data_IF_933714001104
#
_entry.id   IF_933714001104
#
_cell.length_a   1.000
_cell.length_b   1.000
_cell.length_c   1.000
_cell.angle_alpha   90.00
_cell.angle_beta   90.00
_cell.angle_gamma   90.00
#
_symmetry.space_group_name_H-M   'P 1'
#
loop_
_entity.id
_entity.type
_entity.pdbx_description
1 polymer ?
#
# COMPACT_ATOMS: atom_id res chain seq x y z
N UNK A 1 15.62 37.63 12.48
CA UNK A 1 16.45 38.24 13.52
C UNK A 1 15.07 37.71 14.97
N UNK A 2 13.71 37.19 14.07
CA UNK A 2 12.76 36.82 15.90
C UNK A 2 12.88 35.52 15.74
N UNK A 3 13.65 34.88 16.22
CA UNK A 3 13.60 33.67 16.59
C UNK A 3 14.73 33.67 17.89
N UNK A 4 15.96 34.64 17.78
CA UNK A 4 16.65 34.28 18.84
C UNK A 4 16.26 35.04 20.13
N UNK A 5 15.20 36.29 20.18
CA UNK A 5 14.37 36.62 21.27
C UNK A 5 13.31 36.29 22.02
N UNK A 6 12.95 34.99 21.31
CA UNK A 6 11.99 33.92 22.40
C UNK A 6 12.91 33.15 22.49
N UNK A 7 13.68 32.69 22.00
CA UNK A 7 14.69 31.78 22.90
C UNK A 7 15.49 32.23 24.34
N UNK A 8 15.96 33.40 24.11
CA UNK A 8 16.28 34.46 25.03
C UNK A 8 15.42 35.01 26.23
N UNK A 9 14.08 35.00 25.82
CA UNK A 9 13.23 35.57 26.80
C UNK A 9 12.75 34.42 28.06
N UNK A 10 13.29 33.33 27.07
CA UNK A 10 12.85 31.68 27.42
C UNK A 10 14.22 31.56 28.84
N UNK A 11 14.78 31.45 28.45
CA UNK A 11 16.16 31.29 29.27
C UNK A 11 16.32 32.00 30.28
N UNK A 12 16.24 33.77 29.87
CA UNK A 12 16.43 34.92 31.09
C UNK A 12 15.24 34.58 32.12
N UNK A 13 14.19 34.41 31.82
CA UNK A 13 13.12 34.03 32.70
C UNK A 13 13.18 32.78 33.52
N UNK A 14 13.82 31.74 33.03
CA UNK A 14 14.07 30.61 33.56
C UNK A 14 15.29 30.60 34.49
N UNK A 15 16.23 31.36 34.73
CA UNK A 15 17.65 31.31 34.84
C UNK A 15 18.05 32.64 35.37
N UNK A 16 17.81 33.70 35.39
CA UNK A 16 17.72 35.23 35.64
C UNK A 16 17.11 34.71 37.46
N UNK A 17 18.67 35.63 38.39
CA UNK A 17 18.24 35.65 39.57
C UNK A 17 17.19 36.63 39.88
N UNK A 18 16.18 36.86 40.51
CA UNK A 18 14.84 37.60 40.50
C UNK A 18 15.38 38.84 41.38
N UNK A 19 16.59 38.88 42.11
CA UNK A 19 17.18 39.87 42.92
C UNK A 19 17.99 40.79 41.82
N UNK A 20 18.58 40.42 40.55
CA UNK A 20 19.55 41.11 40.34
C UNK A 20 18.58 42.16 38.74
N UNK A 21 18.98 43.66 38.89
CA UNK A 21 18.82 44.50 37.83
C UNK A 21 18.87 44.01 36.40
N UNK A 22 18.11 44.05 35.41
CA UNK A 22 18.02 44.08 34.16
C UNK A 22 18.96 43.38 33.83
N UNK A 23 19.76 45.21 34.02
CA UNK A 23 21.08 45.18 33.22
C UNK A 23 22.49 44.44 33.76
N UNK A 24 22.39 43.85 35.29
CA UNK A 24 23.19 43.03 35.72
C UNK A 24 23.03 41.48 35.38
N UNK A 25 21.94 40.88 35.03
CA UNK A 25 21.63 39.96 34.51
C UNK A 25 22.37 39.44 33.19
N UNK A 26 23.05 40.39 32.50
CA UNK A 26 23.49 40.01 30.94
C UNK A 26 24.76 40.45 30.31
N UNK A 27 25.50 40.18 31.90
CA UNK A 27 27.23 40.53 31.41
C UNK A 27 27.24 39.78 30.24
N UNK A 28 27.92 40.49 29.09
CA UNK A 28 28.62 39.69 28.17
C UNK A 28 29.76 38.11 28.51
N UNK A 29 30.03 38.03 29.79
CA UNK A 29 31.34 37.31 30.33
C UNK A 29 29.84 35.79 30.72
N UNK A 30 28.74 35.91 30.97
CA UNK A 30 27.87 35.02 31.84
C UNK A 30 27.65 34.71 30.77
N UNK A 31 26.78 35.17 29.87
CA UNK A 31 25.86 34.50 28.57
C UNK A 31 27.20 34.09 27.70
N UNK A 32 28.54 34.38 27.63
CA UNK A 32 29.24 33.21 27.05
C UNK A 32 29.76 32.17 27.91
N UNK A 33 30.06 32.23 29.43
CA UNK A 33 29.66 31.22 30.04
C UNK A 33 28.97 29.99 29.47
N UNK A 34 27.62 30.31 29.61
CA UNK A 34 26.14 29.33 29.02
C UNK A 34 26.61 29.24 27.58
N UNK A 35 27.15 30.01 26.49
CA UNK A 35 27.44 29.23 25.69
C UNK A 35 28.39 28.54 24.99
N UNK A 36 29.70 29.09 25.98
CA UNK A 36 30.62 27.85 26.00
C UNK A 36 30.41 26.47 26.68
N UNK A 37 29.98 26.63 27.95
CA UNK A 37 28.79 25.17 28.46
C UNK A 37 28.08 24.56 27.39
N UNK A 38 26.90 25.07 26.88
CA UNK A 38 25.73 24.27 26.12
C UNK A 38 27.01 24.14 24.19
N UNK A 39 28.06 24.48 24.18
CA UNK A 39 29.19 24.19 22.85
C UNK A 39 30.00 22.69 23.59
N UNK A 40 30.32 23.22 24.94
CA UNK A 40 31.31 21.63 25.47
C UNK A 40 30.03 20.50 25.59
N UNK A 41 28.41 21.02 26.29
CA UNK A 41 28.15 19.86 26.19
C UNK A 41 27.52 18.88 24.57
N UNK A 42 27.46 20.16 23.96
CA UNK A 42 27.06 19.22 22.65
C UNK A 42 28.09 18.60 22.06
N UNK A 43 29.59 19.61 21.88
CA UNK A 43 30.97 18.27 21.84
C UNK A 43 30.75 17.37 22.47
N UNK A 44 30.94 17.12 23.74
CA UNK A 44 30.99 16.04 24.40
C UNK A 44 29.96 14.53 24.24
N UNK A 45 28.92 15.51 23.68
CA UNK A 45 27.47 14.16 23.29
C UNK A 45 27.88 13.44 22.17
N UNK A 46 27.78 11.91 22.52
CA UNK A 46 28.15 10.95 21.64
C UNK A 46 28.00 11.00 19.92
N UNK A 47 26.73 11.92 19.93
CA UNK A 47 26.16 12.48 18.19
C UNK A 47 27.16 13.76 17.87
N UNK A 48 27.39 13.95 18.21
CA UNK A 48 28.27 15.47 17.92
C UNK A 48 29.83 15.10 17.59
N UNK A 49 30.09 13.53 17.86
CA UNK A 49 31.59 13.43 17.20
C UNK A 49 30.96 12.76 16.09
N UNK A 50 30.25 12.18 15.51
CA UNK A 50 29.82 11.79 14.41
C UNK A 50 30.26 13.16 12.99
N UNK A 51 31.51 12.74 12.67
CA UNK A 51 31.40 13.96 11.87
C UNK A 51 31.18 14.20 10.08
N UNK A 52 30.30 13.62 9.87
CA UNK A 52 29.69 13.02 8.47
C UNK A 52 27.90 12.54 8.96
N UNK A 53 27.25 13.34 8.41
CA UNK A 53 25.50 13.26 9.05
C UNK A 53 25.26 11.86 8.27
N UNK A 54 25.73 11.36 7.13
CA UNK A 54 25.21 10.13 6.34
C UNK A 54 25.53 8.83 7.22
N UNK A 55 27.11 9.02 7.32
CA UNK A 55 27.28 8.16 8.52
C UNK A 55 27.05 8.19 9.80
N UNK A 56 26.01 9.56 10.51
CA UNK A 56 25.40 9.20 11.52
C UNK A 56 23.79 8.14 11.53
N UNK A 57 23.07 8.82 10.57
CA UNK A 57 21.99 8.16 9.84
C UNK A 57 22.13 6.71 9.88
N UNK A 58 23.07 6.04 8.62
CA UNK A 58 23.78 4.66 8.70
C UNK A 58 23.88 4.13 9.91
N UNK A 59 25.05 4.72 10.95
CA UNK A 59 24.81 4.15 12.44
C UNK A 59 23.59 4.17 12.98
N UNK A 60 22.98 5.23 13.09
CA UNK A 60 21.39 5.28 13.61
C UNK A 60 20.57 4.10 13.24
N UNK A 61 20.53 3.48 12.43
CA UNK A 61 19.56 2.57 11.40
C UNK A 61 20.53 1.31 11.84
N UNK A 62 21.87 1.38 11.80
CA UNK A 62 22.51 0.07 11.93
C UNK A 62 22.31 -0.44 13.22
N UNK A 63 22.17 0.77 14.53
CA UNK A 63 21.78 0.58 16.01
C UNK A 63 20.68 0.35 15.87
N UNK A 64 19.15 0.45 15.04
CA UNK A 64 17.89 0.23 14.98
C UNK A 64 17.42 -0.94 14.53
N UNK A 65 18.36 -1.56 13.34
CA UNK A 65 18.01 -3.21 12.73
C UNK A 65 19.25 -4.13 14.04
N UNK A 66 19.83 -3.71 14.56
CA UNK A 66 20.41 -4.38 16.01
C UNK A 66 19.98 -4.45 16.79
N UNK A 67 18.89 -3.46 17.35
CA UNK A 67 17.93 -3.23 18.05
C UNK A 67 17.12 -4.10 17.83
N UNK A 68 16.37 -3.99 17.05
CA UNK A 68 15.13 -5.24 16.23
C UNK A 68 15.54 -6.49 15.79
N UNK A 69 17.27 -6.56 16.00
CA UNK A 69 16.97 -8.08 15.54
C UNK A 69 17.49 -8.52 17.11
N UNK A 70 18.09 -7.95 18.22
CA UNK A 70 17.99 -8.34 19.60
C UNK A 70 16.84 -8.73 20.20
N UNK A 71 15.58 -7.69 19.90
CA UNK A 71 14.50 -7.85 20.11
C UNK A 71 13.49 -9.09 19.99
N UNK A 72 13.78 -8.91 18.83
CA UNK A 72 13.21 -10.29 18.05
C UNK A 72 13.78 -11.67 18.18
N UNK A 73 14.99 -11.67 18.77
CA UNK A 73 16.05 -12.82 19.63
C UNK A 73 15.63 -12.73 20.94
N UNK A 74 15.52 -11.72 21.73
CA UNK A 74 14.41 -11.45 22.86
C UNK A 74 13.35 -12.11 23.21
N UNK A 75 12.44 -11.77 21.59
CA UNK A 75 11.13 -12.43 22.10
C UNK A 75 10.96 -13.33 21.65
N UNK A 76 12.14 -14.30 20.64
CA UNK A 76 12.13 -15.53 20.46
C UNK A 76 12.46 -16.45 22.07
N UNK A 77 12.79 -15.63 22.63
CA UNK A 77 13.62 -16.22 23.79
C UNK A 77 12.89 -15.80 24.95
N UNK A 78 11.90 -14.95 25.31
CA UNK A 78 10.91 -14.14 26.03
C UNK A 78 9.79 -14.86 26.29
N UNK A 79 9.55 -15.84 25.07
CA UNK A 79 8.64 -16.91 25.55
C UNK A 79 8.97 -17.75 26.89
N UNK A 80 9.85 -17.47 27.47
CA UNK A 80 10.49 -17.85 29.09
C UNK A 80 9.64 -17.57 29.66
N UNK A 81 8.81 -16.92 29.48
CA UNK A 81 7.44 -16.50 30.63
C UNK A 81 6.60 -17.33 30.40
N UNK A 82 6.14 -17.55 29.69
CA UNK A 82 5.07 -18.88 29.60
C UNK A 82 5.37 -20.49 29.00
N UNK A 83 6.30 -20.80 29.70
CA UNK A 83 6.98 -22.06 30.03
C UNK A 83 7.27 -22.71 28.89
N UNK A 84 8.24 -23.72 28.70
CA UNK A 84 9.22 -23.95 28.09
C UNK A 84 8.96 -24.81 26.59
N UNK A 85 7.33 -25.04 26.21
CA UNK A 85 6.60 -25.72 25.46
C UNK A 85 6.49 -25.13 24.44
N UNK A 86 6.30 -23.79 24.62
CA UNK A 86 6.01 -23.26 23.24
C UNK A 86 7.18 -22.46 22.00
N UNK A 87 7.98 -22.71 21.94
CA UNK A 87 9.56 -22.66 21.51
C UNK A 87 9.34 -23.86 20.77
N UNK A 88 8.93 -24.92 21.54
CA UNK A 88 9.26 -26.32 20.17
C UNK A 88 7.43 -26.33 19.81
N UNK A 89 6.74 -25.47 19.57
CA UNK A 89 5.30 -25.68 19.43
C UNK A 89 4.90 -24.37 18.19
N UNK A 90 6.04 -23.80 17.54
CA UNK A 90 5.83 -23.03 16.47
C UNK A 90 4.53 -23.73 15.26
N UNK A 91 3.67 -23.28 15.14
CA UNK A 91 2.38 -23.79 14.72
C UNK A 91 2.54 -22.49 13.38
N UNK A 92 2.85 -23.18 12.19
CA UNK A 92 2.54 -22.53 10.96
C UNK A 92 1.05 -22.57 10.00
N UNK A 93 0.22 -21.88 9.48
CA UNK A 93 -0.67 -22.21 8.99
C UNK A 93 -0.27 -22.95 7.73
N UNK A 94 -1.13 -24.00 7.68
CA UNK A 94 -1.01 -24.79 6.00
C UNK A 94 -2.31 -25.19 5.76
N UNK A 95 -2.04 -24.89 4.08
CA UNK A 95 -3.70 -25.63 3.10
C UNK A 95 -3.03 -26.75 2.81
N UNK A 96 -4.24 -27.43 2.54
CA UNK A 96 -3.66 -28.89 1.47
C UNK A 96 -3.97 -28.34 0.17
N UNK A 97 -4.46 -27.75 -0.10
CA UNK A 97 -4.02 -26.91 -1.55
C UNK A 97 -3.74 -25.51 -1.54
N UNK A 98 -2.24 -25.60 -1.39
CA UNK A 98 -1.75 -23.51 -1.59
C UNK A 98 -1.71 -22.99 -3.19
N UNK A 99 -1.89 -24.22 -3.52
CA UNK A 99 -2.29 -23.75 -5.10
C UNK A 99 -3.37 -23.13 -5.58
N UNK A 100 -4.37 -23.64 -4.68
CA UNK A 100 -5.80 -22.53 -5.16
C UNK A 100 -5.79 -22.09 -3.66
N UNK A 101 -5.67 -22.12 -2.56
CA UNK A 101 -6.14 -21.29 -1.19
C UNK A 101 -4.13 -21.34 -0.71
N UNK A 102 -4.22 -19.96 -0.25
CA UNK A 102 -2.65 -19.78 0.33
C UNK A 102 -3.03 -19.38 1.82
N UNK A 103 -2.52 -19.61 2.75
CA UNK A 103 -2.83 -19.05 3.69
C UNK A 103 -1.43 -18.73 4.88
N UNK A 104 -1.84 -17.84 5.77
CA UNK A 104 -0.84 -16.88 6.34
C UNK A 104 -1.12 -17.10 7.64
N UNK A 105 -0.64 -17.30 8.87
CA UNK A 105 -0.53 -17.18 10.22
C UNK A 105 -0.76 -15.52 10.53
N UNK A 106 -1.73 -14.47 11.04
CA UNK A 106 -1.67 -13.12 11.29
C UNK A 106 -1.94 -12.82 13.06
N UNK A 107 -2.43 -14.09 13.58
CA UNK A 107 -2.65 -14.10 14.84
C UNK A 107 -1.78 -13.14 15.72
N UNK A 108 -1.97 -13.22 17.25
CA UNK A 108 -1.01 -12.66 17.91
C UNK A 108 -0.27 -13.73 18.88
N UNK A 109 -0.46 -15.00 19.09
CA UNK A 109 -0.08 -16.10 19.29
C UNK A 109 -1.38 -16.27 21.00
N UNK A 110 -1.56 -15.66 21.29
CA UNK A 110 -2.56 -15.56 22.39
C UNK A 110 -3.84 -16.87 22.44
N UNK A 111 -4.29 -16.45 21.20
CA UNK A 111 -5.57 -17.11 21.27
C UNK A 111 -5.29 -18.49 20.63
N UNK A 112 -4.08 -19.06 20.32
CA UNK A 112 -3.76 -20.59 19.93
C UNK A 112 -4.52 -22.13 21.08
N UNK A 113 -5.42 -21.46 21.85
CA UNK A 113 -6.37 -22.71 22.51
C UNK A 113 -7.51 -21.82 21.67
N UNK A 114 -7.43 -23.08 20.46
CA UNK A 114 -8.91 -23.87 19.68
C UNK A 114 -9.11 -23.20 18.39
N UNK A 115 -8.37 -22.53 17.43
CA UNK A 115 -8.69 -22.44 15.95
C UNK A 115 -8.49 -23.51 15.66
N UNK A 116 -9.95 -24.48 15.58
CA UNK A 116 -10.19 -25.53 14.69
C UNK A 116 -9.69 -25.21 13.45
N UNK A 117 -9.16 -26.49 12.63
CA UNK A 117 -9.21 -26.35 11.49
C UNK A 117 -10.68 -26.06 10.85
N UNK A 118 -10.45 -25.09 9.21
CA UNK A 118 -11.95 -25.40 8.59
C UNK A 118 -11.43 -25.65 7.13
N UNK A 119 -12.55 -26.13 6.68
CA UNK A 119 -12.82 -26.28 5.28
C UNK A 119 -13.17 -25.02 4.02
N UNK A 120 -12.08 -24.57 3.61
CA UNK A 120 -12.45 -23.89 2.02
C UNK A 120 -12.78 -24.54 1.15
N UNK A 121 -13.87 -24.02 0.16
CA UNK A 121 -14.46 -24.43 -1.53
C UNK A 121 -14.43 -22.89 -1.98
N UNK A 122 -13.42 -22.75 -3.07
CA UNK A 122 -13.95 -21.72 -3.40
C UNK A 122 -14.51 -21.67 -5.00
N UNK A 123 -15.32 -20.96 -5.08
CA UNK A 123 -16.56 -21.00 -6.40
C UNK A 123 -15.86 -19.85 -7.60
N UNK A 124 -15.12 -18.53 -7.33
CA UNK A 124 -14.90 -18.03 -8.12
C UNK A 124 -13.97 -16.84 -7.29
N UNK A 125 -13.35 -16.48 -8.11
CA UNK A 125 -12.19 -15.38 -7.44
C UNK A 125 -13.36 -14.04 -7.39
N UNK A 126 -12.91 -12.99 -6.66
CA UNK A 126 -12.81 -11.74 -6.78
C UNK A 126 -12.31 -11.11 -8.13
N UNK A 127 -12.96 -10.22 -8.97
CA UNK A 127 -12.20 -9.38 -10.40
C UNK A 127 -12.23 -8.19 -10.00
N UNK A 128 -11.26 -7.26 -11.08
CA UNK A 128 -11.62 -5.96 -10.88
C UNK A 128 -12.45 -5.48 -12.07
N UNK A 129 -13.35 -4.47 -12.00
CA UNK A 129 -13.77 -3.80 -13.38
C UNK A 129 -12.76 -3.60 -14.81
N UNK A 130 -13.15 -3.52 -15.59
CA UNK A 130 -12.50 -3.26 -16.86
C UNK A 130 -13.30 -2.74 -17.95
N UNK A 131 -12.60 -1.73 -18.89
CA UNK A 131 -13.29 -1.23 -19.42
C UNK A 131 -12.26 -1.09 -20.83
N UNK A 132 -12.43 -2.00 -21.66
CA UNK A 132 -11.77 -1.77 -23.09
C UNK A 132 -12.64 -1.00 -24.14
N UNK A 133 -11.77 0.01 -24.47
CA UNK A 133 -11.83 0.84 -25.92
C UNK A 133 -11.93 0.11 -27.37
N UNK A 134 -12.28 0.93 -28.02
CA UNK A 134 -12.21 0.37 -28.96
C UNK A 134 -10.86 -0.02 -29.90
N UNK A 135 -11.26 -1.06 -30.28
CA UNK A 135 -10.10 -1.38 -31.37
C UNK A 135 -9.33 -0.37 -32.35
N UNK A 136 -8.55 0.09 -32.31
CA UNK A 136 -8.10 1.22 -33.93
C UNK A 136 -6.54 0.58 -34.18
N UNK A 137 -6.91 1.19 -35.47
CA UNK A 137 -5.35 1.09 -36.25
C UNK A 137 -4.71 2.04 -35.33
N UNK A 138 -3.07 1.54 -35.02
CA UNK A 138 -2.65 2.35 -34.52
C UNK A 138 -1.50 3.58 -35.31
N UNK A 139 -1.48 3.43 -36.65
CA UNK A 139 -1.21 4.47 -37.40
C UNK A 139 -1.85 5.52 -38.36
N UNK A 140 -3.33 5.07 -37.88
CA UNK A 140 -4.39 5.72 -38.57
C UNK A 140 -4.76 7.41 -37.66
N UNK A 141 -5.10 8.25 -38.64
CA UNK A 141 -5.16 9.56 -37.98
C UNK A 141 -6.59 9.54 -37.82
N UNK A 142 -7.45 9.20 -36.81
CA UNK A 142 -8.85 8.98 -36.91
C UNK A 142 -9.20 10.21 -35.47
N UNK A 143 -8.31 10.81 -34.78
CA UNK A 143 -8.92 11.83 -34.19
C UNK A 143 -8.19 13.05 -34.99
N UNK A 144 -9.57 13.81 -34.56
CA UNK A 144 -9.41 15.52 -34.81
C UNK A 144 -8.39 16.23 -34.04
N UNK A 145 -7.54 17.00 -34.76
CA UNK A 145 -7.25 18.07 -33.58
C UNK A 145 -7.53 18.86 -32.99
N UNK A 146 -7.46 18.72 -31.53
CA UNK A 146 -8.01 19.74 -30.16
C UNK A 146 -7.80 19.44 -28.76
N UNK A 147 -8.25 20.01 -28.35
CA UNK A 147 -8.74 19.98 -26.61
C UNK A 147 -10.15 19.28 -26.53
N UNK A 148 -9.31 18.13 -25.77
CA UNK A 148 -10.58 17.34 -25.08
C UNK A 148 -10.58 17.14 -23.60
N UNK A 149 -11.32 17.01 -22.96
CA UNK A 149 -11.64 16.75 -21.24
C UNK A 149 -12.62 15.57 -21.58
N UNK A 150 -12.36 14.81 -20.47
CA UNK A 150 -13.26 13.77 -20.03
C UNK A 150 -13.19 13.31 -18.63
N UNK A 151 -14.49 13.13 -17.30
CA UNK A 151 -14.18 12.98 -16.40
C UNK A 151 -13.95 11.59 -15.97
N UNK A 152 -13.34 11.17 -15.04
CA UNK A 152 -13.63 9.92 -14.48
C UNK A 152 -13.71 9.54 -13.20
N UNK A 153 -14.69 8.99 -13.12
CA UNK A 153 -15.03 9.17 -11.19
C UNK A 153 -14.82 7.52 -10.98
N UNK A 154 -14.70 7.96 -9.20
CA UNK A 154 -14.39 6.63 -9.08
C UNK A 154 -15.85 6.99 -7.50
N UNK A 155 -15.97 5.98 -6.53
CA UNK A 155 -16.71 5.88 -5.31
C UNK A 155 -16.23 6.91 -4.83
N UNK A 156 -14.73 6.81 -4.68
CA UNK A 156 -13.96 8.23 -4.03
C UNK A 156 -13.74 9.99 -4.09
N UNK A 157 -13.66 9.93 -5.39
CA UNK A 157 -13.46 11.14 -6.17
C UNK A 157 -13.91 10.93 -7.68
N UNK A 158 -13.82 12.64 -7.92
CA UNK A 158 -14.29 12.66 -9.59
C UNK A 158 -12.91 13.68 -10.28
N UNK A 159 -12.34 13.28 -11.18
CA UNK A 159 -11.34 13.99 -11.91
C UNK A 159 -11.32 14.02 -13.32
N UNK A 160 -11.42 15.48 -13.99
CA UNK A 160 -11.51 15.68 -15.30
C UNK A 160 -10.07 15.54 -15.37
N UNK A 161 -9.45 14.75 -16.54
CA UNK A 161 -8.24 15.17 -17.43
C UNK A 161 -8.81 16.05 -18.93
N UNK A 162 -7.67 16.82 -19.13
CA UNK A 162 -7.57 17.63 -20.05
C UNK A 162 -6.72 17.37 -20.87
N UNK A 163 -6.78 17.02 -22.20
CA UNK A 163 -5.18 16.52 -22.93
C UNK A 163 -5.91 17.25 -24.35
N UNK A 164 -4.82 17.18 -25.31
CA UNK A 164 -4.45 17.89 -26.73
C UNK A 164 -4.43 16.66 -27.72
N UNK A 165 -5.28 16.74 -29.02
CA UNK A 165 -4.55 15.84 -29.96
C UNK A 165 -3.88 17.01 -30.80
N UNK A 166 -2.68 16.82 -31.46
CA UNK A 166 -2.16 17.67 -32.59
C UNK A 166 -2.23 17.30 -34.06
N UNK A 167 -1.94 17.88 -34.66
CA UNK A 167 -2.07 17.60 -36.02
C UNK A 167 -1.04 16.66 -36.73
N UNK A 168 -1.83 15.48 -37.12
CA UNK A 168 -0.95 14.52 -37.82
C UNK A 168 -0.58 13.28 -36.55
N UNK A 169 -0.97 13.68 -35.50
CA UNK A 169 -0.81 12.96 -34.46
C UNK A 169 -1.49 11.13 -34.30
N UNK A 170 -0.89 10.52 -34.12
CA UNK A 170 -1.74 8.78 -34.79
C UNK A 170 -2.58 8.27 -33.61
N UNK A 171 -3.27 7.36 -33.86
CA UNK A 171 -4.35 6.50 -32.69
C UNK A 171 -3.58 6.45 -31.58
N UNK A 172 -2.71 5.55 -31.68
CA UNK A 172 -1.19 4.77 -31.35
C UNK A 172 -0.90 6.45 -30.40
N UNK A 173 -0.71 6.76 -30.61
CA UNK A 173 -0.03 8.30 -30.06
C UNK A 173 -0.60 9.15 -28.61
N UNK A 174 -2.08 8.93 -29.28
CA UNK A 174 -3.17 9.57 -28.00
C UNK A 174 -3.56 8.42 -27.29
N UNK A 175 -3.22 6.88 -27.66
CA UNK A 175 -3.67 6.35 -26.61
C UNK A 175 -3.31 6.01 -25.82
N UNK A 176 -1.41 6.18 -25.90
CA UNK A 176 -0.24 6.15 -24.94
C UNK A 176 -0.02 7.36 -24.31
N UNK A 177 -0.62 8.21 -24.98
CA UNK A 177 -0.63 9.98 -23.97
C UNK A 177 -1.65 9.83 -22.58
N UNK A 178 -2.81 9.40 -23.05
CA UNK A 178 -4.10 8.94 -22.37
C UNK A 178 -3.66 7.81 -21.64
N UNK A 179 -3.09 6.60 -21.65
CA UNK A 179 -2.29 5.69 -20.77
C UNK A 179 -1.72 6.14 -19.55
N UNK A 180 -0.78 6.64 -20.24
CA UNK A 180 0.38 8.03 -19.15
C UNK A 180 -0.35 9.14 -18.33
N UNK A 181 -0.84 9.77 -18.08
CA UNK A 181 -2.25 10.41 -17.75
C UNK A 181 -3.18 10.00 -16.93
N UNK A 182 -3.48 8.83 -17.05
CA UNK A 182 -4.22 7.69 -16.10
C UNK A 182 -3.38 7.47 -15.28
N UNK A 183 -2.24 6.82 -15.87
CA UNK A 183 -1.15 6.07 -14.76
C UNK A 183 -0.37 7.23 -13.94
N UNK A 184 -0.70 8.47 -14.48
CA UNK A 184 0.11 9.29 -13.65
C UNK A 184 -0.70 10.06 -12.32
N UNK A 185 -1.80 9.51 -12.59
CA UNK A 185 -3.22 10.30 -11.64
C UNK A 185 -3.21 9.69 -10.27
N UNK A 186 -2.96 8.26 -10.32
CA UNK A 186 -3.17 7.77 -8.84
C UNK A 186 -4.66 7.24 -8.32
N UNK A 187 -5.31 7.22 -9.34
CA UNK A 187 -6.40 7.17 -9.07
C UNK A 187 -6.83 5.69 -8.61
N UNK A 188 -5.97 4.72 -8.79
CA UNK A 188 -6.28 3.32 -8.29
C UNK A 188 -6.73 2.89 -9.95
N UNK A 189 -6.77 3.03 -10.65
CA UNK A 189 -6.94 2.77 -12.39
C UNK A 189 -5.54 2.83 -12.86
N UNK A 190 -5.63 1.39 -13.56
CA UNK A 190 -4.40 1.17 -14.44
C UNK A 190 -5.09 1.11 -16.10
N UNK A 191 -4.19 1.79 -16.99
CA UNK A 191 -4.22 1.91 -18.00
C UNK A 191 -3.21 0.98 -18.71
N UNK A 192 -3.82 0.59 -19.75
CA UNK A 192 -2.54 -0.53 -20.86
C UNK A 192 -3.40 -0.25 -22.50
N UNK A 193 -2.31 -0.45 -23.11
CA UNK A 193 -2.75 -0.88 -24.44
C UNK A 193 -2.39 -2.23 -24.87
N UNK A 194 -4.04 -2.42 -25.06
CA UNK A 194 -4.34 -3.79 -25.47
C UNK A 194 -4.10 -4.41 -27.16
N UNK A 195 -4.40 -5.22 -27.46
CA UNK A 195 -4.32 -5.89 -29.15
C UNK A 195 -5.18 -6.93 -29.33
N UNK A 196 -5.91 -6.71 -30.33
CA UNK A 196 -6.38 -7.62 -31.14
C UNK A 196 -5.33 -8.81 -32.20
N UNK A 197 -6.03 -9.50 -32.60
CA UNK A 197 -5.59 -10.77 -33.33
C UNK A 197 -5.74 -9.76 -34.78
N UNK A 198 -5.88 -9.12 -35.00
CA UNK A 198 -5.75 -7.81 -36.72
C UNK A 198 -4.63 -6.89 -36.02
N UNK A 199 -3.74 -6.52 -35.08
CA UNK A 199 -3.23 -5.99 -34.70
C UNK A 199 -3.23 -4.19 -34.23
N UNK A 200 -4.35 -4.18 -34.69
CA UNK A 200 -5.18 -3.07 -33.80
C UNK A 200 -5.01 -2.45 -32.47
N UNK A 201 -4.93 -1.53 -31.57
CA UNK A 201 -5.05 -1.00 -30.37
C UNK A 201 -5.80 -0.60 -29.38
N UNK A 202 -6.46 -1.32 -28.73
CA UNK A 202 -7.31 0.02 -27.25
C UNK A 202 -6.48 -0.03 -26.24
N UNK A 203 -6.99 1.30 -25.93
CA UNK A 203 -6.65 1.33 -24.11
C UNK A 203 -7.83 0.69 -23.77
N UNK A 204 -7.47 0.07 -22.76
CA UNK A 204 -7.86 -0.39 -21.35
C UNK A 204 -7.77 -0.19 -20.26
N UNK A 205 -8.62 0.17 -19.87
CA UNK A 205 -8.84 0.60 -18.17
C UNK A 205 -9.02 -0.44 -17.45
N UNK A 206 -8.24 -0.33 -16.16
CA UNK A 206 -8.47 -1.96 -15.33
C UNK A 206 -8.37 -1.22 -13.49
N UNK A 207 -9.80 -1.22 -12.70
CA UNK A 207 -9.60 -0.95 -11.59
C UNK A 207 -8.25 -2.12 -10.59
N UNK A 208 -7.60 -1.07 -9.77
CA UNK A 208 -6.58 -1.95 -8.57
C UNK A 208 -7.13 -2.22 -8.05
N UNK A 209 -8.56 -2.27 -7.49
CA UNK A 209 -9.26 -2.68 -6.84
C UNK A 209 -10.25 -3.99 -7.15
N UNK A 210 -10.84 -4.99 -6.75
CA UNK A 210 -11.72 -6.07 -7.03
C UNK A 210 -13.28 -5.91 -6.32
N UNK A 211 -14.11 -6.64 -6.59
CA UNK A 211 -15.38 -6.48 -5.75
C UNK A 211 -16.31 -5.32 -5.82
N UNK A 212 -17.32 -5.40 -6.26
CA UNK A 212 -18.33 -4.41 -5.82
C UNK A 212 -19.39 -4.54 -4.28
N UNK A 213 -19.67 -3.63 -3.73
CA UNK A 213 -20.31 -3.78 -2.58
C UNK A 213 -21.83 -3.56 -2.70
N UNK A 214 -22.87 -3.59 -1.75
CA UNK A 214 -24.09 -3.78 -2.15
C UNK A 214 -24.62 -2.41 -2.70
N UNK A 215 -24.13 -1.23 -2.51
CA UNK A 215 -24.74 -0.27 -2.79
C UNK A 215 -23.85 0.58 -4.14
N UNK A 216 -23.29 -0.38 -4.79
CA UNK A 216 -22.39 0.28 -5.86
C UNK A 216 -22.29 -1.07 -7.01
N UNK A 217 -22.79 0.00 -8.68
CA UNK A 217 -23.07 -0.25 -9.87
C UNK A 217 -22.11 -0.52 -10.42
N UNK A 218 -20.29 -0.13 -9.78
CA UNK A 218 -19.32 0.18 -10.83
C UNK A 218 -18.15 0.70 -9.70
N UNK A 219 -16.78 0.04 -10.12
CA UNK A 219 -15.91 0.63 -9.33
C UNK A 219 -15.21 2.22 -9.62
N UNK A 220 -15.72 2.30 -11.38
CA UNK A 220 -15.33 3.75 -11.67
C UNK A 220 -15.94 3.49 -12.59
N UNK A 221 -16.47 4.89 -13.07
CA UNK A 221 -16.88 5.46 -14.98
C UNK A 221 -16.28 6.56 -15.49
N UNK A 222 -16.47 6.21 -16.78
CA UNK A 222 -15.81 7.34 -17.45
C UNK A 222 -16.76 8.30 -18.26
N UNK A 223 -16.63 9.46 -18.36
CA UNK A 223 -18.04 10.67 -19.00
C UNK A 223 -17.37 11.32 -19.83
N UNK A 224 -17.82 11.52 -21.25
CA UNK A 224 -17.08 12.94 -21.55
C UNK A 224 -17.92 14.01 -20.87
N UNK A 225 -16.88 15.30 -21.34
CA UNK A 225 -16.94 16.41 -21.07
C UNK A 225 -18.03 16.81 -22.21
N UNK A 226 -19.40 17.95 -21.60
CA UNK A 226 -20.56 18.45 -22.07
C UNK A 226 -20.03 18.95 -23.17
N UNK A 227 -19.05 19.15 -23.95
CA UNK A 227 -18.90 19.59 -25.48
C UNK A 227 -18.96 18.29 -26.45
N UNK A 228 -19.06 18.95 -27.79
CA UNK A 228 -19.67 18.34 -28.90
C UNK A 228 -18.36 16.98 -29.08
N UNK A 229 -17.08 17.94 -29.05
CA UNK A 229 -15.76 17.81 -29.49
C UNK A 229 -15.23 16.16 -28.87
N UNK A 230 -15.74 16.53 -27.24
CA UNK A 230 -15.21 15.08 -26.18
C UNK A 230 -16.05 14.37 -26.41
N UNK A 231 -17.32 14.57 -26.34
CA UNK A 231 -18.37 13.25 -26.84
C UNK A 231 -18.06 12.79 -28.04
N UNK A 232 -17.99 13.35 -28.87
CA UNK A 232 -17.27 12.52 -30.41
C UNK A 232 -16.21 11.67 -30.06
N UNK A 233 -15.21 12.33 -29.24
CA UNK A 233 -13.77 11.51 -28.92
C UNK A 233 -14.37 9.75 -28.43
N UNK A 234 -15.17 10.49 -27.13
CA UNK A 234 -15.30 9.41 -26.27
C UNK A 234 -15.76 8.23 -26.97
N UNK A 235 -16.54 8.71 -27.73
CA UNK A 235 -17.82 7.53 -28.82
C UNK A 235 -16.17 7.01 -29.89
N UNK A 236 -15.12 7.53 -29.92
CA UNK A 236 -14.66 6.93 -30.88
C UNK A 236 -13.32 6.37 -30.28
N UNK A 237 -13.09 6.24 -28.86
CA UNK A 237 -12.05 6.02 -27.15
C UNK A 237 -12.79 4.62 -27.01
N UNK A 238 -14.00 4.40 -26.86
CA UNK A 238 -15.10 3.63 -26.32
C UNK A 238 -14.21 3.48 -25.02
N UNK A 239 -14.07 4.08 -24.38
CA UNK A 239 -13.68 3.86 -22.77
C UNK A 239 -14.42 4.09 -21.51
N UNK A 240 -15.43 4.59 -22.14
CA UNK A 240 -17.02 4.57 -21.09
C UNK A 240 -17.48 3.58 -20.90
N UNK A 241 -17.11 2.10 -21.97
CA UNK A 241 -18.14 1.08 -21.48
C UNK A 241 -17.49 0.32 -20.73
N UNK A 242 -18.29 -0.97 -19.69
CA UNK A 242 -17.61 -1.95 -19.39
C UNK A 242 -17.55 -2.84 -19.96
N UNK A 243 -16.52 -3.89 -20.33
CA UNK A 243 -16.13 -4.76 -21.18
C UNK A 243 -16.14 -6.26 -20.32
N UNK A 244 -15.83 -5.70 -18.66
CA UNK A 244 -16.08 -6.68 -17.67
C UNK A 244 -16.06 -6.34 -16.36
N UNK A 245 -17.38 -6.11 -15.46
CA UNK A 245 -17.97 -5.64 -14.39
C UNK A 245 -17.09 -6.49 -13.47
N UNK A 246 -16.70 -5.88 -12.48
CA UNK A 246 -16.50 -6.37 -11.36
C UNK A 246 -17.25 -6.94 -10.45
N UNK A 247 -16.13 -8.02 -9.84
CA UNK A 247 -17.72 -8.82 -9.07
C UNK A 247 -16.67 -9.61 -7.55
N UNK A 248 -17.59 -9.98 -6.93
CA UNK A 248 -17.16 -10.50 -5.53
C UNK A 248 -15.98 -11.77 -5.53
N UNK A 249 -15.97 -12.16 -5.18
CA UNK A 249 -15.18 -13.83 -4.51
C UNK A 249 -16.02 -14.64 -3.95
N UNK A 250 -16.58 -15.33 -4.35
CA UNK A 250 -17.44 -16.60 -3.71
C UNK A 250 -17.16 -17.20 -3.38
N UNK A 251 -17.33 -17.98 -1.62
CA UNK A 251 -16.32 -19.26 -1.48
C UNK A 251 -17.41 -19.35 -0.83
N UNK A 252 -17.51 -20.95 0.48
CA UNK A 252 -18.03 -21.48 1.66
C UNK A 252 -16.42 -21.73 2.36
N UNK A 253 -17.25 -21.73 4.05
CA UNK A 253 -16.59 -22.03 4.89
C UNK A 253 -16.91 -22.78 5.66
N UNK A 254 -16.38 -24.30 6.02
CA UNK A 254 -17.72 -25.36 6.55
C UNK A 254 -18.73 -25.56 6.04
N UNK A 255 -19.09 -24.98 4.34
CA UNK A 255 -20.17 -25.35 3.93
C UNK A 255 -21.00 -24.21 4.00
N UNK A 256 -20.76 -23.05 4.83
CA UNK A 256 -21.30 -21.94 4.63
C UNK A 256 -21.30 -20.69 3.79
N UNK A 257 -21.64 -20.17 2.87
CA UNK A 257 -21.55 -19.41 1.89
C UNK A 257 -21.04 -17.85 1.92
N UNK A 258 -20.28 -17.76 1.46
CA UNK A 258 -19.56 -16.25 2.42
C UNK A 258 -19.08 -15.89 0.57
N UNK A 259 -18.75 -14.20 0.95
CA UNK A 259 -18.39 -13.59 -0.17
C UNK A 259 -17.53 -12.21 0.10
N UNK A 260 -16.70 -12.83 -0.32
CA UNK A 260 -15.43 -11.29 -0.19
C UNK A 260 -15.30 -9.91 -1.71
N UNK A 261 -14.97 -8.75 -1.27
CA UNK A 261 -14.25 -7.81 -2.11
C UNK A 261 -13.36 -8.00 -2.59
N UNK A 262 -12.58 -8.80 -1.75
CA UNK A 262 -10.90 -8.88 -2.58
C UNK A 262 -10.35 -10.78 -2.56
N UNK A 263 -9.49 -11.06 -3.01
CA UNK A 263 -9.24 -12.46 -2.72
C UNK A 263 -8.70 -12.46 -1.90
N UNK A 264 -7.89 -11.91 -1.29
CA UNK A 264 -7.26 -11.79 -0.09
C UNK A 264 -7.92 -11.33 1.46
N UNK A 265 -8.11 -11.95 2.61
CA UNK A 265 -8.98 -11.08 3.38
C UNK A 265 -8.49 -12.20 5.01
N UNK A 266 -8.74 -11.66 6.11
CA UNK A 266 -8.29 -12.55 7.38
C UNK A 266 -9.73 -13.14 7.79
N UNK A 267 -9.56 -14.05 8.41
CA UNK A 267 -10.36 -15.10 9.06
C UNK A 267 -10.13 -14.93 10.91
N UNK A 268 -11.51 -14.64 11.14
CA UNK A 268 -11.12 -14.48 12.92
C UNK A 268 -9.52 -14.06 13.26
N UNK A 269 -9.16 -12.61 12.93
CA UNK A 269 -7.86 -11.85 13.03
C UNK A 269 -6.77 -13.45 13.39
N UNK A 270 -6.92 -14.31 12.56
CA UNK A 270 -6.01 -15.74 12.95
C UNK A 270 -5.44 -16.27 11.31
N UNK A 271 -5.99 -16.33 10.76
CA UNK A 271 -5.70 -16.59 9.27
C UNK A 271 -5.74 -15.52 8.02
N UNK A 272 -4.64 -15.08 7.70
CA UNK A 272 -4.97 -14.28 6.12
C UNK A 272 -5.34 -15.57 4.68
N UNK A 273 -6.19 -15.90 4.10
CA UNK A 273 -6.48 -16.43 3.25
C UNK A 273 -6.15 -15.84 1.90
N UNK A 274 -5.66 -16.14 0.88
CA UNK A 274 -5.19 -16.02 -0.15
C UNK A 274 -6.04 -16.87 -1.73
N UNK A 275 -7.06 -16.20 -1.94
CA UNK A 275 -7.85 -16.98 -3.26
C UNK A 275 -6.88 -16.98 -4.28
N UNK A 276 -6.12 -17.87 -4.94
CA UNK A 276 -5.97 -18.27 -6.04
C UNK A 276 -6.58 -18.88 -7.82
N UNK A 277 -6.83 -19.65 -7.03
CA UNK A 277 -7.82 -20.09 -8.42
C UNK A 277 -9.24 -20.88 -7.36
N UNK A 278 -10.45 -20.97 -8.62
CA UNK A 278 -11.49 -21.97 -7.91
C UNK A 278 -11.02 -23.89 -7.65
N UNK A 279 -11.59 -23.81 -6.16
CA UNK A 279 -11.51 -25.76 -6.12
C UNK A 279 -12.29 -26.66 -6.49
N UNK A 280 -13.37 -25.94 -7.76
CA UNK A 280 -14.62 -26.91 -8.08
C UNK A 280 -13.91 -27.98 -8.68
N UNK A 281 -12.69 -28.42 -8.86
CA UNK A 281 -12.42 -29.64 -9.65
C UNK A 281 -11.58 -30.54 -8.79
N UNK A 282 -10.91 -29.43 -7.36
CA UNK A 282 -10.04 -30.45 -6.68
C UNK A 282 -11.00 -30.64 -4.67
N UNK A 283 -12.25 -30.41 -4.86
CA UNK A 283 -12.65 -29.90 -3.83
C UNK A 283 -12.15 -29.18 -2.75
N UNK A 284 -12.83 -29.04 -1.47
CA UNK A 284 -12.49 -28.13 -0.53
C UNK A 284 -11.08 -28.00 0.26
N UNK A 285 -10.39 -27.33 0.07
CA UNK A 285 -8.90 -27.03 1.10
C UNK A 285 -8.92 -27.21 2.48
N UNK A 286 -8.60 -27.81 3.15
CA UNK A 286 -8.23 -28.03 4.68
C UNK A 286 -7.50 -27.04 4.99
N UNK A 287 -7.72 -25.81 5.73
CA UNK A 287 -7.20 -24.74 6.39
C UNK A 287 -6.78 -25.56 7.75
N UNK A 288 -5.08 -25.34 8.45
CA UNK A 288 -5.17 -25.82 9.44
C UNK A 288 -3.75 -25.52 10.36
N UNK A 289 -3.52 -25.96 10.95
CA UNK A 289 -2.14 -25.72 11.71
C UNK A 289 -1.14 -27.43 11.33
N UNK A 290 0.29 -26.57 11.22
CA UNK A 290 1.21 -27.75 11.23
C UNK A 290 2.49 -27.31 12.03
N UNK A 291 2.98 -28.27 12.48
CA UNK A 291 4.21 -28.02 13.49
C UNK A 291 5.35 -27.69 12.28
N UNK A 292 5.88 -26.55 12.75
CA UNK A 292 7.06 -26.09 11.65
C UNK A 292 8.36 -26.84 12.58
N UNK A 293 8.51 -28.24 11.72
CA UNK A 293 10.22 -28.85 11.79
C UNK A 293 11.05 -27.92 11.67
N UNK A 294 11.07 -27.08 11.02
CA UNK A 294 11.88 -26.17 10.56
C UNK A 294 12.77 -24.93 11.41
N UNK A 295 11.28 -24.51 11.89
CA UNK A 295 12.06 -23.58 13.08
C UNK A 295 12.38 -24.12 14.25
N UNK A 296 11.83 -25.30 14.85
CA UNK A 296 11.79 -26.22 15.05
C UNK A 296 13.38 -26.47 15.56
N UNK A 297 13.99 -27.42 14.72
CA UNK A 297 15.37 -27.27 14.27
C UNK A 297 16.30 -26.14 14.06
N UNK A 298 15.64 -25.02 13.45
CA UNK A 298 16.99 -23.88 13.97
C UNK A 298 17.30 -23.71 15.07
N UNK A 299 16.16 -23.64 15.62
CA UNK A 299 16.28 -23.35 17.38
C UNK A 299 16.93 -24.23 17.93
N UNK A 300 17.08 -25.78 17.59
CA UNK A 300 18.35 -26.37 18.53
C UNK A 300 19.87 -26.31 18.06
N UNK A 301 19.88 -26.05 16.76
CA UNK A 301 20.84 -25.53 16.89
C UNK A 301 21.77 -24.15 16.62
N UNK A 302 21.51 -23.34 17.45
CA UNK A 302 21.65 -21.94 18.40
C UNK A 302 22.18 -22.53 19.49
#
# INVERSE_FOLDING_TARGET
>A
MAKIDSAYAYYASTYANKEVSRYDSHKKSDLRKIYNRIIKTNKESPLYKISNMSEAKKYAIDIKESSKAILNAVDSLSDKYAGSSDSFQKKVAESSNEDAVGVRYVGDGSENKGADGFDIEVRQLAAPQVNTGSYLDSKALSFIPGSYSFDLNTNASSYEFQFGVSTGETNGEVQDKLKRLINASGLGIEADIVHDDSGKAALQLTSMQTGLSETEDSLFSVAPSANAESISMMKQLGIDKVSSPAHNSDFSLNGTAHSSLSNTFTINNTFELTLKKPTTDTGAAAIGFKTNSDAVADNVQT
#
